data_IF_337643735374
#
_entry.id   IF_337643735374
#
_cell.length_a   1.000
_cell.length_b   1.000
_cell.length_c   1.000
_cell.angle_alpha   90.00
_cell.angle_beta   90.00
_cell.angle_gamma   90.00
#
_symmetry.space_group_name_H-M   'P 1'
#
loop_
_entity.id
_entity.type
_entity.pdbx_description
1 polymer ?
#
# COMPACT_ATOMS: atom_id res chain seq x y z
N UNK A 1 -68.62 3.47 -28.34
CA UNK A 1 -67.36 2.75 -28.70
C UNK A 1 -66.62 3.46 -28.16
N UNK A 2 -65.37 2.81 -27.18
CA UNK A 2 -64.47 3.35 -26.23
C UNK A 2 -63.73 2.24 -26.70
N UNK A 3 -62.38 2.91 -27.28
CA UNK A 3 -60.90 2.13 -27.88
C UNK A 3 -60.30 2.10 -26.53
N UNK A 4 -59.90 1.29 -25.81
CA UNK A 4 -59.03 0.63 -24.50
C UNK A 4 -57.51 0.80 -25.28
N UNK A 5 -56.58 2.05 -25.19
CA UNK A 5 -55.18 2.27 -25.21
C UNK A 5 -54.28 1.50 -24.17
N UNK A 6 -53.73 0.40 -24.80
CA UNK A 6 -52.63 -0.33 -24.04
C UNK A 6 -51.02 0.52 -23.96
N UNK A 7 -51.35 1.08 -22.91
CA UNK A 7 -49.91 1.52 -22.44
C UNK A 7 -48.80 0.38 -22.28
N UNK A 8 -47.90 0.10 -22.87
CA UNK A 8 -46.97 -1.22 -22.64
C UNK A 8 -45.71 -0.77 -22.29
N UNK A 9 -45.63 -0.86 -21.12
CA UNK A 9 -44.54 -0.43 -19.75
C UNK A 9 -43.30 -1.34 -20.64
N UNK A 10 -42.37 -0.49 -20.84
CA UNK A 10 -41.01 -1.18 -21.28
C UNK A 10 -40.24 -1.09 -19.55
N UNK A 11 -39.89 -2.38 -19.20
CA UNK A 11 -39.06 -2.43 -17.98
C UNK A 11 -37.40 -2.30 -18.55
N UNK A 12 -37.32 -1.65 -19.01
CA UNK A 12 -35.31 -1.35 -19.43
C UNK A 12 -34.55 -2.35 -17.94
N UNK A 13 -34.13 -3.13 -18.46
CA UNK A 13 -33.61 -3.86 -17.54
C UNK A 13 -32.34 -3.09 -17.58
N UNK A 14 -31.89 -2.68 -16.34
CA UNK A 14 -30.63 -2.78 -15.45
C UNK A 14 -29.79 -3.02 -15.37
N UNK A 15 -28.67 -3.51 -16.91
CA UNK A 15 -27.54 -4.43 -16.66
C UNK A 15 -26.55 -4.10 -15.79
N UNK A 16 -26.64 -4.61 -14.78
CA UNK A 16 -25.50 -4.74 -13.78
C UNK A 16 -24.36 -4.80 -14.86
N UNK A 17 -23.65 -3.97 -14.93
CA UNK A 17 -22.36 -4.08 -15.39
C UNK A 17 -20.99 -4.87 -14.63
N UNK A 18 -20.57 -5.34 -14.94
CA UNK A 18 -20.09 -6.74 -13.43
C UNK A 18 -18.43 -5.60 -13.16
N UNK A 19 -18.41 -5.49 -11.73
CA UNK A 19 -17.61 -4.86 -11.31
C UNK A 19 -16.01 -5.04 -11.80
N UNK A 20 -15.69 -6.01 -12.80
CA UNK A 20 -14.41 -6.18 -12.96
C UNK A 20 -13.86 -5.47 -14.37
N UNK A 21 -14.25 -4.43 -14.88
CA UNK A 21 -14.08 -3.47 -16.06
C UNK A 21 -13.47 -2.71 -15.75
N UNK A 22 -13.29 -2.06 -14.64
CA UNK A 22 -12.74 -0.62 -13.89
C UNK A 22 -10.89 -0.55 -14.87
N UNK A 23 -10.51 -0.45 -16.09
CA UNK A 23 -9.83 -0.05 -16.22
C UNK A 23 -8.25 0.79 -15.48
N UNK A 24 -7.29 0.05 -15.40
CA UNK A 24 -6.67 0.49 -14.06
C UNK A 24 -6.00 1.85 -15.17
N UNK A 25 -5.92 3.29 -14.99
CA UNK A 25 -5.93 4.50 -15.38
C UNK A 25 -3.92 4.71 -14.61
N UNK A 26 -3.47 4.86 -15.31
CA UNK A 26 -2.08 4.71 -15.42
C UNK A 26 -1.82 5.61 -13.95
N UNK A 27 -1.58 5.35 -12.85
CA UNK A 27 -1.31 6.49 -11.95
C UNK A 27 -1.80 6.20 -10.78
N UNK A 28 -3.18 5.68 -10.83
CA UNK A 28 -3.82 5.53 -9.37
C UNK A 28 -4.25 3.81 -9.29
N UNK A 29 -3.83 3.58 -7.86
CA UNK A 29 -3.98 2.54 -7.11
C UNK A 29 -5.41 2.14 -7.32
N UNK A 30 -5.94 0.81 -8.38
CA UNK A 30 -7.30 0.74 -8.37
C UNK A 30 -8.12 -0.08 -7.42
N UNK A 31 -7.35 -0.41 -6.37
CA UNK A 31 -7.67 -0.93 -5.47
C UNK A 31 -6.67 -0.88 -4.07
N UNK A 32 -7.15 -0.61 -2.75
CA UNK A 32 -6.03 -0.58 -1.92
C UNK A 32 -6.62 -2.30 -0.78
N UNK A 33 -5.39 -3.04 -1.41
CA UNK A 33 -5.30 -4.21 -0.54
C UNK A 33 -5.76 -4.02 1.03
N UNK A 34 -4.65 -3.09 1.86
CA UNK A 34 -5.02 -3.04 3.45
C UNK A 34 -4.42 -1.57 3.28
N UNK A 35 -4.05 -1.26 4.40
CA UNK A 35 -3.89 -0.30 5.25
C UNK A 35 -3.23 -0.83 6.81
N UNK A 36 -1.89 -0.65 7.63
CA UNK A 36 -1.51 -0.60 8.21
C UNK A 36 -1.22 0.17 9.19
N UNK A 37 -1.45 0.75 10.02
CA UNK A 37 -1.32 2.45 10.64
C UNK A 37 -0.50 1.61 12.34
N UNK A 38 1.01 2.55 12.05
CA UNK A 38 1.77 2.16 13.61
C UNK A 38 1.96 3.33 14.78
N UNK A 39 1.97 3.05 15.85
CA UNK A 39 2.36 3.39 16.26
C UNK A 39 3.75 4.92 16.73
N UNK A 40 3.22 5.73 17.09
CA UNK A 40 4.56 6.55 17.47
C UNK A 40 6.32 6.18 17.61
N UNK A 41 6.80 6.42 16.54
CA UNK A 41 8.28 5.65 17.11
C UNK A 41 8.50 4.46 16.29
N UNK A 42 7.19 3.60 16.49
CA UNK A 42 7.09 2.32 16.50
C UNK A 42 7.30 1.74 14.99
N UNK A 43 7.94 0.43 14.41
CA UNK A 43 7.71 -0.17 13.68
C UNK A 43 7.07 -1.63 14.18
N UNK A 44 6.39 -1.68 15.47
CA UNK A 44 6.09 -2.91 15.58
C UNK A 44 4.46 -2.83 14.99
N UNK A 45 4.13 -4.22 14.48
CA UNK A 45 2.73 -4.36 13.95
C UNK A 45 1.63 -4.41 14.80
N UNK A 46 0.41 -3.83 14.78
CA UNK A 46 -0.39 -3.85 15.85
C UNK A 46 -0.83 -5.52 15.88
N UNK A 47 -1.62 -5.72 16.46
CA UNK A 47 -2.37 -6.78 17.10
C UNK A 47 -3.37 -7.20 15.90
N UNK A 48 -4.03 -6.09 15.28
CA UNK A 48 -4.49 -6.18 14.21
C UNK A 48 -3.97 -6.24 13.09
N UNK A 49 -2.71 -6.28 12.68
CA UNK A 49 -2.13 -6.65 11.36
C UNK A 49 -2.57 -8.07 10.77
N UNK A 50 -2.36 -8.92 11.62
CA UNK A 50 -2.99 -10.27 10.38
C UNK A 50 -4.45 -9.76 9.67
N UNK A 51 -5.36 -9.14 10.36
CA UNK A 51 -6.97 -9.08 9.83
C UNK A 51 -6.59 -8.38 9.08
N UNK A 52 -5.48 -7.12 9.08
CA UNK A 52 -5.70 -6.02 7.72
C UNK A 52 -4.99 -6.71 6.59
N UNK A 53 -4.01 -7.54 6.79
CA UNK A 53 -3.12 -8.14 5.71
C UNK A 53 -3.76 -9.15 5.61
N UNK A 54 -4.61 -9.58 5.82
CA UNK A 54 -5.80 -11.30 4.81
C UNK A 54 -5.99 -10.86 3.21
N UNK A 55 -6.45 -9.69 3.18
CA UNK A 55 -6.77 -9.11 1.84
C UNK A 55 -5.71 -9.36 0.74
N UNK A 56 -4.77 -9.08 1.20
CA UNK A 56 -3.15 -8.53 0.49
C UNK A 56 -2.67 -10.25 0.17
N UNK A 57 -2.79 -11.33 1.38
CA UNK A 57 -2.70 -12.52 0.96
C UNK A 57 -3.44 -13.04 0.45
N UNK A 58 -4.34 -13.24 0.16
CA UNK A 58 -5.66 -13.75 -0.75
C UNK A 58 -5.35 -13.08 -2.10
N UNK A 59 -4.91 -11.81 -2.38
CA UNK A 59 -4.82 -11.30 -3.66
C UNK A 59 -3.59 -11.56 -4.07
N UNK A 60 -2.64 -12.07 -3.21
CA UNK A 60 -0.88 -12.45 -3.82
C UNK A 60 -1.57 -13.58 -4.04
N UNK A 61 -1.85 -14.72 -3.55
CA UNK A 61 -2.18 -15.97 -3.96
C UNK A 61 -3.05 -16.38 -5.07
N UNK A 62 -4.20 -15.44 -5.62
CA UNK A 62 -4.85 -15.62 -6.58
C UNK A 62 -4.14 -14.62 -8.03
N UNK A 63 -3.11 -13.85 -7.55
CA UNK A 63 -2.71 -12.67 -8.73
C UNK A 63 -1.06 -12.85 -9.03
N UNK A 64 -0.86 -14.70 -9.12
CA UNK A 64 0.83 -14.48 -9.23
C UNK A 64 1.36 -14.09 -9.76
N UNK A 65 1.08 -13.09 -10.86
CA UNK A 65 1.78 -11.99 -11.94
C UNK A 65 1.79 -10.69 -11.28
N UNK A 66 1.03 -10.09 -10.31
CA UNK A 66 1.17 -9.18 -9.80
C UNK A 66 2.08 -8.79 -8.75
N UNK A 67 2.64 -7.67 -8.36
CA UNK A 67 3.30 -7.31 -7.48
C UNK A 67 2.22 -6.47 -6.13
N UNK A 68 2.65 -6.73 -5.17
CA UNK A 68 1.71 -5.76 -4.27
C UNK A 68 3.15 -4.99 -3.50
N UNK A 69 2.73 -3.21 -3.39
CA UNK A 69 3.45 -2.47 -3.16
C UNK A 69 3.10 -1.86 -2.30
N UNK A 70 4.39 -1.85 -1.34
CA UNK A 70 4.22 -1.46 -0.01
C UNK A 70 4.71 0.35 0.08
N UNK A 71 3.89 0.92 0.73
CA UNK A 71 4.03 2.51 0.25
C UNK A 71 4.09 2.97 2.07
N UNK A 72 5.53 3.44 2.38
CA UNK A 72 5.54 3.10 3.57
C UNK A 72 5.68 4.69 3.97
N UNK A 73 5.25 5.30 5.24
CA UNK A 73 4.94 6.61 5.73
C UNK A 73 5.04 6.52 6.90
N UNK A 74 5.81 7.83 7.19
CA UNK A 74 6.19 8.49 9.02
C UNK A 74 5.30 9.83 8.41
N UNK A 75 5.17 10.60 10.18
CA UNK A 75 4.45 11.67 10.66
C UNK A 75 6.10 12.56 10.09
N UNK A 76 5.69 13.61 10.22
CA UNK A 76 6.94 14.75 10.08
C UNK A 76 7.42 15.48 11.21
N UNK A 77 7.42 13.90 12.36
CA UNK A 77 8.56 13.98 13.41
C UNK A 77 9.60 14.21 13.48
N UNK A 78 10.84 14.69 13.52
CA UNK A 78 12.23 14.26 13.63
C UNK A 78 12.81 14.33 12.17
N UNK A 79 14.07 14.00 11.87
CA UNK A 79 14.65 14.12 10.96
C UNK A 79 14.17 13.19 9.90
N UNK A 80 14.50 13.78 8.31
CA UNK A 80 14.16 13.10 7.18
C UNK A 80 14.45 12.17 7.08
N UNK A 81 16.44 12.12 7.20
CA UNK A 81 17.11 10.17 7.19
C UNK A 81 15.98 9.85 8.02
N UNK A 82 15.95 9.92 9.66
CA UNK A 82 15.19 9.10 10.24
C UNK A 82 14.05 8.83 10.16
N UNK A 83 13.06 9.19 9.56
CA UNK A 83 11.74 9.36 8.70
C UNK A 83 11.96 7.69 7.75
N UNK A 84 13.02 8.21 6.81
CA UNK A 84 13.12 7.35 5.72
C UNK A 84 13.22 5.64 6.67
N UNK A 85 14.24 5.52 7.16
CA UNK A 85 14.85 4.76 7.54
C UNK A 85 13.40 3.58 8.57
N UNK A 86 12.88 4.77 9.66
CA UNK A 86 11.66 3.94 10.29
C UNK A 86 10.58 3.86 9.23
N UNK A 87 10.22 4.40 8.27
CA UNK A 87 9.28 3.56 6.55
C UNK A 87 10.00 2.65 6.76
N UNK A 88 11.40 2.54 6.46
CA UNK A 88 11.46 0.96 5.99
C UNK A 88 11.35 -0.06 7.19
N UNK A 89 11.95 0.24 7.80
CA UNK A 89 11.47 -1.06 9.41
C UNK A 89 9.97 -0.89 9.65
N UNK A 90 9.05 -0.54 8.97
CA UNK A 90 7.98 -0.47 9.14
C UNK A 90 7.32 -1.15 7.68
N UNK A 91 8.12 -1.14 6.42
CA UNK A 91 7.62 -1.94 5.23
C UNK A 91 8.08 -3.59 5.94
N UNK A 92 9.46 -3.44 6.22
CA UNK A 92 9.78 -4.78 6.34
C UNK A 92 8.82 -5.84 7.20
N UNK A 93 8.64 -4.94 8.46
CA UNK A 93 7.63 -5.91 9.27
C UNK A 93 6.48 -6.25 8.66
N UNK A 94 6.25 -5.70 7.68
CA UNK A 94 4.33 -5.81 6.90
C UNK A 94 4.96 -6.81 6.44
N UNK A 95 6.38 -7.10 5.40
CA UNK A 95 6.76 -7.91 4.79
C UNK A 95 6.87 -9.20 4.85
N UNK A 96 7.74 -9.22 6.08
CA UNK A 96 7.88 -10.44 7.25
C UNK A 96 6.77 -11.07 7.67
N UNK A 97 5.81 -10.31 7.99
CA UNK A 97 4.75 -10.99 7.87
C UNK A 97 3.63 -11.22 6.54
N UNK A 98 4.17 -11.25 5.61
CA UNK A 98 3.11 -11.77 3.94
C UNK A 98 3.93 -12.77 4.05
N UNK A 99 5.42 -12.52 4.41
CA UNK A 99 6.41 -14.06 3.54
C UNK A 99 6.02 -15.25 4.63
N UNK A 100 5.86 -15.02 5.93
CA UNK A 100 5.32 -15.96 7.31
C UNK A 100 4.20 -16.70 6.37
N UNK A 101 2.89 -15.91 6.02
CA UNK A 101 1.45 -16.26 5.17
C UNK A 101 1.76 -16.78 3.56
N UNK A 102 2.80 -17.16 3.09
CA UNK A 102 3.19 -17.46 1.97
C UNK A 102 3.39 -16.64 0.82
N UNK A 103 2.95 -15.46 1.13
CA UNK A 103 3.26 -14.34 -0.15
C UNK A 103 4.48 -14.08 -0.38
N UNK A 104 4.95 -14.58 -2.24
CA UNK A 104 6.41 -14.60 -2.63
C UNK A 104 6.62 -13.32 -2.53
N UNK A 105 8.30 -13.25 -1.63
CA UNK A 105 9.25 -12.19 -1.40
C UNK A 105 9.83 -11.63 -2.50
N UNK A 106 9.36 -11.94 -3.46
CA UNK A 106 9.54 -10.99 -5.20
C UNK A 106 8.60 -10.49 -5.29
N UNK A 107 7.11 -10.97 -5.04
CA UNK A 107 6.46 -10.22 -5.33
C UNK A 107 6.44 -8.73 -4.47
N UNK A 108 6.87 -8.69 -3.71
CA UNK A 108 6.86 -7.36 -2.79
C UNK A 108 7.91 -6.76 -2.79
N UNK A 109 7.38 -5.22 -3.22
CA UNK A 109 7.91 -3.73 -3.31
C UNK A 109 7.60 -3.17 -2.43
N UNK A 110 8.88 -2.48 -1.97
CA UNK A 110 9.00 -1.04 -1.43
C UNK A 110 8.68 0.19 -2.03
N UNK A 111 8.07 1.15 -2.00
CA UNK A 111 8.05 2.67 -2.05
C UNK A 111 8.51 3.25 -0.38
N UNK A 112 8.98 3.70 -0.65
CA UNK A 112 9.72 4.63 0.51
C UNK A 112 9.60 6.53 0.41
N UNK A 113 8.52 6.59 1.37
CA UNK A 113 8.09 8.30 1.41
C UNK A 113 8.89 8.76 2.15
N UNK A 114 8.89 8.42 3.96
CA UNK A 114 9.23 9.09 4.50
C UNK A 114 7.94 9.41 5.45
N UNK A 115 8.04 11.22 5.37
CA UNK A 115 7.49 12.17 5.61
C UNK A 115 6.79 12.34 4.76
N UNK A 116 7.79 12.47 3.38
CA UNK A 116 7.22 12.92 2.02
C UNK A 116 5.61 12.34 1.80
N UNK A 117 4.64 13.29 1.70
CA UNK A 117 3.29 12.76 1.05
C UNK A 117 2.41 12.80 2.06
N UNK A 118 2.76 12.98 3.50
CA UNK A 118 2.30 13.06 4.72
C UNK A 118 0.47 14.22 4.44
N UNK A 119 -0.40 13.18 4.56
CA UNK A 119 -1.64 13.68 4.52
C UNK A 119 -2.23 14.66 5.73
N UNK A 120 -1.12 15.50 6.21
CA UNK A 120 -1.44 16.53 7.57
C UNK A 120 -3.04 16.45 7.97
N UNK A 121 -3.74 15.42 7.94
CA UNK A 121 -4.97 15.56 8.62
C UNK A 121 -4.92 14.97 10.26
N UNK A 122 -4.03 14.27 10.36
CA UNK A 122 -3.71 13.69 11.70
C UNK A 122 -2.22 12.82 11.30
N UNK A 123 -0.83 13.07 12.71
CA UNK A 123 -0.07 12.50 12.72
C UNK A 123 -0.08 10.92 12.49
N UNK A 124 -0.93 10.81 13.07
CA UNK A 124 -1.57 9.27 13.64
C UNK A 124 -1.72 8.79 12.08
N UNK A 125 -2.00 9.61 11.31
CA UNK A 125 -2.91 9.25 9.79
C UNK A 125 -1.46 8.69 8.81
N UNK A 126 -0.38 9.51 9.39
CA UNK A 126 0.60 9.67 8.29
C UNK A 126 1.54 8.53 8.65
N UNK A 127 1.69 8.07 9.78
CA UNK A 127 2.35 6.43 10.48
C UNK A 127 1.39 5.44 9.78
N UNK A 128 1.91 4.99 8.65
CA UNK A 128 1.03 3.88 8.04
C UNK A 128 1.81 3.47 6.56
N UNK A 129 1.89 2.02 6.61
CA UNK A 129 2.04 0.97 5.54
C UNK A 129 0.36 0.97 4.63
N UNK A 130 0.65 1.48 3.56
CA UNK A 130 -0.53 1.10 2.30
C UNK A 130 -0.49 -0.09 1.27
N UNK A 131 -0.83 -0.95 1.15
CA UNK A 131 -0.67 -2.05 0.19
C UNK A 131 -1.74 -1.87 -1.10
N UNK A 132 -1.20 -2.19 -2.15
CA UNK A 132 -1.64 -1.65 -3.36
C UNK A 132 -0.93 -2.97 -4.38
N UNK A 133 -1.88 -3.29 -5.34
CA UNK A 133 -1.77 -4.19 -6.51
C UNK A 133 -0.83 -3.77 -7.56
N UNK A 134 -0.09 -4.32 -8.86
CA UNK A 134 0.23 -3.65 -9.58
C UNK A 134 1.00 -4.50 -10.16
N UNK A 135 0.30 -4.56 -11.82
CA UNK A 135 1.05 -5.21 -12.94
C UNK A 135 2.04 -4.50 -13.73
N UNK A 136 2.16 -3.50 -13.81
CA UNK A 136 3.09 -2.56 -14.12
C UNK A 136 4.43 -3.05 -13.67
N UNK A 137 5.57 -2.37 -14.58
CA UNK A 137 6.93 -3.08 -14.66
C UNK A 137 7.75 -2.20 -13.48
N UNK A 138 8.78 -2.90 -12.90
CA UNK A 138 9.14 -2.32 -11.66
C UNK A 138 10.00 -0.83 -11.96
N UNK A 139 10.19 -0.85 -13.40
CA UNK A 139 10.70 1.15 -13.54
C UNK A 139 9.87 1.95 -13.73
N UNK A 140 8.36 1.66 -14.20
CA UNK A 140 7.01 2.07 -13.81
C UNK A 140 6.81 2.49 -12.07
N UNK A 141 7.08 1.53 -11.29
CA UNK A 141 6.81 1.72 -9.79
C UNK A 141 7.65 2.97 -9.30
N UNK A 142 8.70 2.01 -9.84
CA UNK A 142 9.98 3.62 -9.40
C UNK A 142 9.28 5.14 -9.83
N UNK A 143 9.46 5.00 -11.06
CA UNK A 143 8.90 6.55 -12.00
C UNK A 143 7.92 7.05 -11.03
N UNK A 144 6.35 6.34 -10.67
CA UNK A 144 5.92 6.94 -9.74
C UNK A 144 5.91 7.35 -8.45
N UNK A 145 6.57 5.79 -8.03
CA UNK A 145 7.74 6.15 -6.53
C UNK A 145 8.15 7.89 -6.56
N UNK A 146 9.26 8.36 -7.25
CA UNK A 146 10.05 9.28 -7.20
C UNK A 146 9.33 10.52 -7.27
N UNK A 147 8.35 10.30 -8.78
CA UNK A 147 7.29 11.91 -9.02
C UNK A 147 6.55 12.05 -7.82
N UNK A 148 6.12 11.46 -7.11
CA UNK A 148 5.37 10.84 -5.59
C UNK A 148 6.40 11.69 -4.39
N UNK A 149 7.36 11.87 -4.94
CA UNK A 149 8.47 12.20 -3.55
C UNK A 149 8.90 11.46 -2.66
N UNK A 150 8.67 10.43 -2.97
CA UNK A 150 9.38 9.04 -3.02
C UNK A 150 10.65 8.86 -2.52
N UNK A 151 11.27 8.65 -1.48
CA UNK A 151 13.11 8.50 -1.58
C UNK A 151 13.42 7.14 -2.07
N UNK A 152 12.69 6.25 -2.02
CA UNK A 152 13.57 4.49 -2.00
C UNK A 152 12.20 4.33 -2.92
N UNK A 153 12.84 3.04 -3.53
CA UNK A 153 12.17 1.69 -4.13
C UNK A 153 12.90 0.51 -3.86
N UNK A 154 12.72 -0.81 -2.95
CA UNK A 154 13.51 -1.06 -2.99
C UNK A 154 12.45 -2.83 -3.18
N UNK A 155 13.26 -3.83 -3.50
CA UNK A 155 12.55 -4.99 -4.12
C UNK A 155 13.84 -6.28 -3.94
N UNK A 156 13.21 -7.64 -3.67
CA UNK A 156 14.22 -8.72 -3.23
C UNK A 156 15.41 -8.78 -3.11
N UNK A 157 15.51 -7.63 -2.22
CA UNK A 157 16.86 -7.50 -1.15
C UNK A 157 16.26 -7.52 0.44
N UNK A 158 16.79 -8.22 0.80
CA UNK A 158 16.13 -7.89 2.11
C UNK A 158 17.44 -7.07 3.01
N UNK A 159 16.97 -5.92 3.46
CA UNK A 159 17.92 -4.77 4.06
C UNK A 159 18.93 -5.37 5.23
N UNK A 160 19.95 -5.95 4.82
CA UNK A 160 20.70 -6.14 5.93
C UNK A 160 20.59 -5.68 6.89
N UNK A 161 21.16 -6.04 8.25
CA UNK A 161 20.44 -5.79 9.63
C UNK A 161 21.68 -4.62 8.90
N UNK A 162 23.09 -4.50 8.79
CA UNK A 162 23.63 -3.26 8.77
C UNK A 162 23.49 -2.06 8.15
N UNK A 163 22.31 -2.23 7.30
CA UNK A 163 21.25 -1.50 6.28
C UNK A 163 20.48 -0.74 7.37
N UNK A 164 19.70 -1.51 8.05
CA UNK A 164 18.96 -1.26 8.96
C UNK A 164 19.69 -0.43 10.48
N UNK A 165 20.59 -1.12 10.89
CA UNK A 165 21.50 -0.29 11.82
C UNK A 165 22.24 0.77 11.57
N UNK A 166 22.54 0.96 9.92
CA UNK A 166 23.38 2.51 9.32
C UNK A 166 22.12 3.72 9.74
N UNK A 167 20.40 3.05 9.82
CA UNK A 167 19.19 4.41 9.45
C UNK A 167 19.84 4.87 10.73
N UNK A 168 20.50 6.50 10.77
CA UNK A 168 19.80 7.42 12.05
C UNK A 168 19.25 6.63 12.92
N UNK A 169 20.05 6.59 14.29
CA UNK A 169 19.12 6.23 15.61
C UNK A 169 18.13 7.38 16.43
N UNK A 170 17.43 7.26 16.91
CA UNK A 170 16.62 8.56 17.84
C UNK A 170 17.81 9.14 18.54
N UNK A 171 18.34 10.43 18.35
CA UNK A 171 18.79 11.15 19.29
C UNK A 171 18.05 10.98 20.45
N UNK A 172 18.61 11.08 21.44
CA UNK A 172 17.70 10.77 23.20
C UNK A 172 18.10 12.37 23.28
N UNK A 173 16.51 13.11 23.23
CA UNK A 173 16.03 14.49 23.87
C UNK A 173 16.42 14.31 25.25
N UNK A 174 17.79 14.70 26.27
CA UNK A 174 17.86 15.12 27.65
C UNK A 174 16.90 15.85 27.78
#
# INVERSE_FOLDING_TARGET
>A
MKTLTTLSMVLGALAAIPDGARADRPGEPSQVLGEVKFRFDSAALPAAAPQLLDGAVRFATAHPGHRIVLDAHCDPIGTSPYNVGLAIRRAESVRARLVARGVPADQIVFAIYGEDGARRASYAEDRRVTLWPTREPLAAVIDHTLAGRGTAVTWNRPLTTAQVEAAPQPVASR
#
